data_IF_171229872373
#
_entry.id   IF_171229872373
#
_cell.length_a   1.000
_cell.length_b   1.000
_cell.length_c   1.000
_cell.angle_alpha   90.00
_cell.angle_beta   90.00
_cell.angle_gamma   90.00
#
_symmetry.space_group_name_H-M   'P 1'
#
loop_
_entity.id
_entity.type
_entity.pdbx_description
1 polymer ?
#
# COMPACT_ATOMS: atom_id res chain seq x y z
N UNK A 1 -18.13 -26.34 7.65
CA UNK A 1 -16.64 -25.63 6.84
C UNK A 1 -17.00 -24.17 5.80
N UNK A 2 -17.45 -23.38 6.51
CA UNK A 2 -17.55 -22.19 5.44
C UNK A 2 -16.84 -21.76 4.67
N UNK A 3 -17.32 -21.46 3.46
CA UNK A 3 -16.30 -21.61 2.35
C UNK A 3 -15.71 -20.32 2.06
N UNK A 4 -14.44 -20.04 1.87
CA UNK A 4 -13.29 -18.54 1.99
C UNK A 4 -14.27 -18.10 1.11
N UNK A 5 -14.95 -17.55 1.00
CA UNK A 5 -15.36 -16.38 0.21
C UNK A 5 -14.09 -15.46 -0.52
N UNK A 6 -13.75 -15.57 -1.65
CA UNK A 6 -12.05 -15.24 -2.58
C UNK A 6 -11.67 -14.11 -1.75
N UNK A 7 -10.41 -14.25 -0.99
CA UNK A 7 -10.03 -13.62 -0.49
C UNK A 7 -9.99 -11.68 -1.36
N UNK A 8 -10.85 -10.98 -1.72
CA UNK A 8 -10.98 -9.69 -1.87
C UNK A 8 -9.85 -8.90 -1.51
N UNK A 9 -8.97 -9.14 -0.23
CA UNK A 9 -8.58 -8.38 -0.06
C UNK A 9 -6.46 -8.76 0.12
N UNK A 10 -5.98 -7.85 -0.77
CA UNK A 10 -4.59 -8.11 -0.48
C UNK A 10 -3.74 -7.45 -0.01
N UNK A 11 -2.46 -7.61 0.93
CA UNK A 11 -1.80 -7.13 1.79
C UNK A 11 -0.82 -6.65 0.90
N UNK A 12 -0.15 -5.21 0.66
CA UNK A 12 -0.19 -4.33 -0.19
C UNK A 12 1.25 -4.21 0.43
N UNK A 13 2.71 -3.33 0.19
CA UNK A 13 3.46 -2.74 1.03
C UNK A 13 3.91 -1.38 0.53
N UNK A 14 4.12 -0.28 0.85
CA UNK A 14 3.88 0.98 0.94
C UNK A 14 5.66 1.68 1.20
N UNK A 15 6.37 2.21 -0.28
CA UNK A 15 7.54 2.18 -0.33
C UNK A 15 7.21 3.32 -0.30
N UNK A 16 8.18 4.17 0.08
CA UNK A 16 8.56 5.46 0.25
C UNK A 16 9.75 5.91 -0.77
N UNK A 17 8.95 7.16 -1.77
CA UNK A 17 9.92 7.10 -2.95
C UNK A 17 11.43 7.49 -3.15
N UNK A 18 11.20 8.26 -1.89
CA UNK A 18 12.65 9.06 -1.49
C UNK A 18 13.81 8.16 -0.47
N UNK A 19 13.37 7.36 -0.27
CA UNK A 19 14.35 6.40 0.78
C UNK A 19 14.39 5.09 0.33
N UNK A 20 13.12 4.60 -0.29
CA UNK A 20 12.93 3.48 -0.65
C UNK A 20 12.59 2.58 0.51
N UNK A 21 12.41 3.27 1.40
CA UNK A 21 12.19 1.95 2.29
C UNK A 21 10.67 1.34 2.72
N UNK A 22 10.17 0.25 3.27
CA UNK A 22 8.93 -0.30 2.96
C UNK A 22 8.12 -0.31 4.79
N UNK A 23 7.87 1.50 4.73
CA UNK A 23 7.29 1.85 5.55
C UNK A 23 5.91 1.52 6.25
N UNK A 24 5.05 1.18 5.38
CA UNK A 24 3.57 1.16 5.49
C UNK A 24 2.95 -0.32 5.26
N UNK A 25 2.15 -1.21 5.68
CA UNK A 25 1.67 -2.37 5.28
C UNK A 25 -0.32 -1.92 5.07
N UNK A 26 -0.66 -1.78 4.21
CA UNK A 26 -2.06 -1.95 3.58
C UNK A 26 -2.56 -2.89 3.39
N UNK A 27 -3.99 -3.44 3.85
CA UNK A 27 -4.75 -4.17 3.73
C UNK A 27 -6.07 -3.38 2.28
N UNK A 28 -5.20 -4.30 0.70
CA UNK A 28 -6.38 -3.14 -0.12
C UNK A 28 -7.49 -4.17 -0.64
N UNK A 29 -8.54 -3.85 -1.00
CA UNK A 29 -9.40 -4.30 -2.07
C UNK A 29 -9.60 -4.33 -3.22
N UNK A 30 -8.69 -5.81 -3.37
CA UNK A 30 -8.89 -6.18 -5.47
C UNK A 30 -9.90 -6.27 -5.91
N UNK A 31 -10.95 -6.55 -5.49
CA UNK A 31 -12.23 -6.88 -5.34
C UNK A 31 -12.94 -5.86 -6.57
N UNK A 32 -12.97 -5.61 -8.16
CA UNK A 32 -13.16 -3.93 -8.35
C UNK A 32 -11.97 -2.88 -8.91
N UNK A 33 -10.72 -3.80 -9.13
CA UNK A 33 -9.68 -3.22 -9.65
C UNK A 33 -9.02 -2.50 -8.44
N UNK A 34 -7.89 -2.19 -8.32
CA UNK A 34 -6.87 -1.33 -7.83
C UNK A 34 -7.38 0.22 -7.74
N UNK A 35 -8.01 0.90 -7.15
CA UNK A 35 -8.18 2.09 -7.08
C UNK A 35 -7.00 3.39 -7.82
N UNK A 36 -6.53 3.90 -8.83
CA UNK A 36 -5.99 4.45 -8.87
C UNK A 36 -5.04 5.31 -8.13
N UNK A 37 -5.79 5.61 -7.38
CA UNK A 37 -5.56 7.03 -6.76
C UNK A 37 -4.57 6.21 -5.70
N UNK A 38 -4.19 4.95 -5.32
CA UNK A 38 -3.68 3.97 -4.19
C UNK A 38 -2.60 4.01 -5.17
N UNK A 39 -2.36 3.75 -6.14
CA UNK A 39 -1.42 3.23 -7.58
C UNK A 39 -0.22 4.79 -7.66
N UNK A 40 -0.93 6.16 -7.54
CA UNK A 40 -0.18 7.50 -8.13
C UNK A 40 0.22 7.80 -6.35
N UNK A 41 0.17 7.02 -5.16
CA UNK A 41 1.02 7.32 -4.15
C UNK A 41 0.19 8.15 -3.17
N UNK A 42 0.04 7.74 -1.52
CA UNK A 42 -0.24 8.10 -0.88
C UNK A 42 0.83 9.40 0.06
N UNK A 43 0.72 10.85 0.38
CA UNK A 43 1.30 11.47 1.20
C UNK A 43 1.71 10.51 2.70
N UNK A 44 2.92 9.84 2.94
CA UNK A 44 2.68 9.40 4.52
C UNK A 44 3.84 9.81 5.06
N UNK A 45 3.98 9.72 6.31
CA UNK A 45 5.31 10.68 7.13
C UNK A 45 6.33 9.32 7.18
N UNK A 46 7.41 9.65 6.33
CA UNK A 46 8.76 8.93 6.71
C UNK A 46 9.38 8.98 7.82
N UNK A 47 9.69 8.43 8.82
CA UNK A 47 10.38 7.86 9.99
C UNK A 47 11.80 9.04 9.88
N UNK A 48 12.63 8.54 8.62
CA UNK A 48 13.87 8.71 8.51
C UNK A 48 14.43 10.03 7.82
N UNK A 49 13.46 10.93 7.39
CA UNK A 49 13.61 12.03 6.58
C UNK A 49 12.78 12.59 7.64
N UNK A 50 12.08 12.39 8.85
CA UNK A 50 11.02 12.83 9.81
C UNK A 50 10.01 14.19 8.93
N UNK A 51 9.48 14.19 7.74
CA UNK A 51 8.62 14.59 6.70
C UNK A 51 7.85 13.60 6.25
N UNK A 52 6.78 14.57 5.32
CA UNK A 52 5.54 13.90 4.66
C UNK A 52 6.46 13.98 2.99
N UNK A 53 6.10 12.36 2.91
CA UNK A 53 6.64 12.15 1.63
C UNK A 53 5.73 10.98 0.63
N UNK A 54 6.17 11.20 -0.46
CA UNK A 54 4.98 10.54 -1.64
C UNK A 54 5.42 8.71 -1.24
N UNK A 55 4.74 8.00 -0.98
CA UNK A 55 4.73 6.35 -0.44
C UNK A 55 3.82 5.78 -1.81
N UNK A 56 4.25 4.37 -2.55
CA UNK A 56 3.88 3.99 -3.55
C UNK A 56 3.84 2.46 -3.74
N UNK A 57 2.52 1.98 -3.94
CA UNK A 57 2.40 0.24 -3.36
C UNK A 57 3.48 -0.33 -4.27
N UNK A 58 4.09 -1.31 -3.65
CA UNK A 58 4.79 -2.03 -4.10
C UNK A 58 3.79 -3.79 -3.85
N UNK A 59 3.67 -3.88 -4.88
CA UNK A 59 2.97 -5.33 -5.16
C UNK A 59 4.15 -6.41 -4.98
N UNK A 60 4.39 -7.83 -4.56
CA UNK A 60 5.02 -9.03 -4.75
C UNK A 60 4.65 -9.44 -5.88
#
# INVERSE_FOLDING_TARGET
MAKKKGEAREYVWLQCTETGDLNYRTSVNVKGGLPEKLKAGMSKYSPRLRRHTKHKIKRK
#
